data_IF_569818399996
#
_entry.id   IF_569818399996
#
_cell.length_a   1.000
_cell.length_b   1.000
_cell.length_c   1.000
_cell.angle_alpha   90.00
_cell.angle_beta   90.00
_cell.angle_gamma   90.00
#
_symmetry.space_group_name_H-M   'P 1'
#
loop_
_entity.id
_entity.type
_entity.pdbx_description
1 polymer ?
#
# COMPACT_ATOMS: atom_id res chain seq x y z
N UNK A 1 -4.77 -5.30 0.57
CA UNK A 1 -3.97 -6.63 0.31
C UNK A 1 -2.46 -7.16 -0.14
N UNK A 2 -2.16 -6.54 -0.73
CA UNK A 2 -0.90 -6.77 -1.43
C UNK A 2 0.50 -6.63 -0.18
N UNK A 3 0.31 -5.69 0.38
CA UNK A 3 1.05 -5.44 1.05
C UNK A 3 1.37 -6.58 2.49
N UNK A 4 0.55 -7.12 2.93
CA UNK A 4 -0.02 -8.01 3.92
C UNK A 4 0.83 -9.17 3.57
N UNK A 5 0.48 -9.56 2.06
CA UNK A 5 0.75 -10.90 1.41
C UNK A 5 1.86 -10.97 1.47
N UNK A 6 3.01 -9.76 0.97
CA UNK A 6 4.63 -9.75 0.77
C UNK A 6 5.27 -9.67 2.50
N UNK A 7 4.42 -9.17 3.21
CA UNK A 7 4.97 -9.23 5.11
C UNK A 7 4.93 -10.68 5.49
N UNK A 8 4.00 -11.25 4.95
CA UNK A 8 3.53 -13.11 5.01
C UNK A 8 4.58 -13.44 4.53
N UNK A 9 4.81 -13.48 3.19
CA UNK A 9 5.98 -14.61 2.54
C UNK A 9 7.50 -13.70 2.76
N UNK A 10 7.38 -13.29 3.37
CA UNK A 10 9.21 -12.09 3.74
C UNK A 10 9.51 -11.36 2.32
N UNK A 11 8.66 -11.05 1.42
CA UNK A 11 8.99 -11.10 0.07
C UNK A 11 9.30 -8.98 0.13
N UNK A 12 10.25 -8.42 -0.97
CA UNK A 12 10.54 -7.10 -0.97
C UNK A 12 9.26 -6.19 -1.19
N UNK A 13 9.21 -5.47 -0.72
CA UNK A 13 8.00 -3.97 -0.95
C UNK A 13 8.85 -3.24 -1.70
N UNK A 14 8.45 -2.18 -2.66
CA UNK A 14 9.59 -1.59 -3.32
C UNK A 14 8.16 -0.15 -2.87
N UNK A 15 8.80 0.67 -3.02
CA UNK A 15 8.68 2.54 -2.57
C UNK A 15 8.66 3.06 -4.16
N UNK A 16 7.47 3.27 -4.27
CA UNK A 16 7.68 4.29 -5.25
C UNK A 16 7.27 5.53 -5.34
N UNK A 17 7.67 6.63 -5.97
CA UNK A 17 7.50 8.42 -5.78
C UNK A 17 5.99 8.33 -6.36
N UNK A 18 5.18 9.23 -5.76
CA UNK A 18 4.10 9.25 -6.48
C UNK A 18 3.74 10.09 -8.12
N UNK A 19 4.66 11.18 -8.23
CA UNK A 19 5.32 11.55 -9.32
C UNK A 19 5.69 10.54 -10.48
N UNK A 20 6.78 9.85 -10.15
CA UNK A 20 7.07 8.62 -11.36
C UNK A 20 6.08 7.85 -11.30
N UNK A 21 5.31 7.37 -10.64
CA UNK A 21 4.03 5.95 -10.90
C UNK A 21 2.97 6.75 -10.41
N UNK A 22 2.39 7.77 -11.18
CA UNK A 22 1.00 8.30 -11.27
C UNK A 22 -0.05 6.79 -11.30
N UNK A 23 -1.52 6.78 -10.21
CA UNK A 23 -2.25 6.38 -10.90
C UNK A 23 -2.48 5.10 -9.54
N UNK A 24 -1.40 4.85 -8.64
CA UNK A 24 -1.32 3.83 -7.74
C UNK A 24 -2.29 4.46 -6.70
N UNK A 25 -2.45 5.75 -6.30
CA UNK A 25 -3.61 6.00 -5.40
C UNK A 25 -4.98 6.21 -6.17
N UNK A 26 -5.10 6.01 -7.46
CA UNK A 26 -6.60 6.09 -7.46
C UNK A 26 -7.13 4.47 -7.88
N UNK A 27 -6.35 3.18 -7.82
CA UNK A 27 -6.71 2.12 -8.07
C UNK A 27 -6.33 1.04 -6.72
N UNK A 28 -7.41 0.12 -6.67
CA UNK A 28 -7.06 -0.88 -5.32
C UNK A 28 -7.21 -2.12 -5.90
N UNK A 29 -7.22 -3.10 -5.48
CA UNK A 29 -7.17 -4.30 -5.84
C UNK A 29 -6.18 -4.96 -7.12
N UNK A 30 -6.85 -5.70 -7.52
CA UNK A 30 -6.30 -6.13 -8.88
C UNK A 30 -5.61 -5.85 -10.01
N UNK A 31 -6.09 -4.08 -9.67
CA UNK A 31 -5.54 -3.05 -10.92
C UNK A 31 -4.38 -2.42 -10.74
N UNK A 32 -4.45 -2.37 -8.69
CA UNK A 32 -3.26 -1.98 -7.95
C UNK A 32 -2.27 -2.85 -8.10
N UNK A 33 -2.53 -4.63 -7.99
CA UNK A 33 -2.02 -5.37 -8.31
C UNK A 33 -0.77 -5.58 -9.40
N UNK A 34 -1.57 -5.29 -10.86
CA UNK A 34 -1.27 -5.17 -12.34
C UNK A 34 0.04 -3.77 -12.54
N UNK A 35 -0.51 -2.82 -12.13
CA UNK A 35 -0.14 -1.75 -12.27
C UNK A 35 1.41 -1.10 -11.21
N UNK A 36 1.35 -1.54 -9.88
CA UNK A 36 2.00 -1.90 -9.27
C UNK A 36 3.20 -2.87 -9.86
N UNK A 37 2.79 -3.79 -10.33
CA UNK A 37 3.90 -5.20 -10.82
C UNK A 37 4.51 -4.56 -12.15
N UNK A 38 3.61 -3.58 -12.78
CA UNK A 38 4.10 -2.66 -14.20
C UNK A 38 5.46 -1.82 -13.60
N UNK A 39 5.17 -1.02 -12.86
CA UNK A 39 5.95 0.05 -12.30
C UNK A 39 7.05 -0.38 -11.76
N UNK A 40 7.27 -1.89 -11.21
CA UNK A 40 8.22 -2.65 -10.66
C UNK A 40 8.99 -2.93 -11.68
N UNK A 41 8.64 -3.78 -13.30
CA UNK A 41 8.89 -4.39 -14.24
C UNK A 41 9.77 -3.41 -14.68
N UNK A 42 9.30 -2.24 -15.17
CA UNK A 42 9.71 -0.43 -15.76
C UNK A 42 10.91 0.28 -14.34
N UNK A 43 11.34 -0.44 -14.04
CA UNK A 43 12.59 -0.19 -12.88
C UNK A 43 12.48 1.49 -12.03
N UNK A 44 11.02 1.87 -12.02
CA UNK A 44 10.77 2.98 -11.83
C UNK A 44 10.34 3.05 -9.61
N UNK A 45 10.76 1.86 -9.14
CA UNK A 45 10.81 1.65 -7.85
C UNK A 45 12.19 2.57 -7.39
N UNK A 46 11.81 3.65 -6.16
CA UNK A 46 13.17 4.33 -5.68
C UNK A 46 14.11 3.66 -4.79
N UNK A 47 13.28 2.82 -4.03
CA UNK A 47 13.58 1.86 -3.07
C UNK A 47 13.34 0.38 -3.03
N UNK A 48 13.81 -0.67 -2.73
CA UNK A 48 12.98 -1.76 -2.36
C UNK A 48 13.64 -2.37 -1.00
N UNK A 49 12.89 -2.97 0.13
CA UNK A 49 13.10 -3.09 1.23
C UNK A 49 12.07 -4.23 1.65
N UNK A 50 12.04 -5.16 2.41
CA UNK A 50 11.79 -6.21 3.19
C UNK A 50 10.24 -5.53 3.37
N UNK A 51 9.31 -5.96 3.52
CA UNK A 51 7.78 -5.81 3.59
C UNK A 51 7.79 -6.00 5.15
N UNK A 52 8.76 -7.10 6.08
CA UNK A 52 9.14 -7.18 7.11
C UNK A 52 8.95 -6.21 8.06
N UNK A 53 10.41 -5.41 7.45
CA UNK A 53 11.33 -4.66 7.79
C UNK A 53 9.98 -2.96 8.17
N UNK A 54 9.48 -3.18 7.07
CA UNK A 54 8.55 -1.72 6.96
C UNK A 54 7.22 -1.81 7.82
N UNK A 55 6.93 -3.46 8.19
CA UNK A 55 5.83 -3.98 8.89
C UNK A 55 5.82 -3.76 10.53
N UNK A 56 7.73 -3.61 10.84
CA UNK A 56 8.03 -3.71 12.02
C UNK A 56 8.18 -2.04 12.15
N UNK A 57 8.89 -0.96 11.57
CA UNK A 57 8.60 0.23 11.80
C UNK A 57 6.97 0.56 12.29
N UNK A 58 5.61 0.02 11.50
CA UNK A 58 4.68 0.64 11.64
C UNK A 58 4.35 0.29 12.98
N UNK A 59 4.79 -1.41 13.33
CA UNK A 59 4.38 -1.80 15.08
C UNK A 59 5.18 -0.67 15.58
N UNK A 60 6.77 -0.41 15.39
CA UNK A 60 7.38 0.42 16.48
C UNK A 60 6.64 1.91 16.88
N UNK A 61 6.28 2.23 15.45
CA UNK A 61 5.06 3.90 15.57
C UNK A 61 3.96 3.54 16.54
N UNK A 62 3.17 2.19 16.10
CA UNK A 62 2.09 1.91 16.89
C UNK A 62 1.53 1.83 18.41
N UNK A 63 3.20 1.27 18.61
CA UNK A 63 3.50 1.33 20.09
C UNK A 63 3.73 2.32 20.78
N UNK A 64 4.76 3.34 20.44
CA UNK A 64 5.06 4.61 21.09
C UNK A 64 3.72 5.71 20.92
N UNK A 65 3.14 5.82 19.68
CA UNK A 65 2.32 6.81 19.47
C UNK A 65 0.83 6.26 19.40
N UNK A 66 0.37 5.35 19.56
CA UNK A 66 -0.52 5.02 19.60
C UNK A 66 -1.97 4.71 18.42
N UNK A 67 -0.98 5.34 17.23
CA UNK A 67 -1.62 5.76 16.00
C UNK A 67 -2.25 4.49 15.16
N UNK A 68 -3.45 4.72 14.33
CA UNK A 68 -4.59 4.45 13.66
C UNK A 68 -3.77 3.35 12.56
N UNK A 69 -4.18 1.77 12.09
CA UNK A 69 -3.71 1.74 11.11
C UNK A 69 -4.86 0.78 10.53
N UNK A 70 -5.28 1.64 9.14
CA UNK A 70 -6.84 1.83 8.13
C UNK A 70 -5.96 0.56 7.05
N UNK A 71 -6.61 -0.18 6.68
CA UNK A 71 -7.08 -1.31 5.17
C UNK A 71 -7.90 -1.29 4.52
N UNK A 72 -7.38 -1.29 3.22
CA UNK A 72 -8.43 -0.49 2.05
C UNK A 72 -9.48 -1.76 2.15
N UNK A 73 -10.86 -1.51 2.34
CA UNK A 73 -11.89 -2.72 2.69
C UNK A 73 -12.61 -2.40 1.16
N UNK A 74 -12.90 -3.43 0.59
CA UNK A 74 -13.66 -4.25 -0.45
C UNK A 74 -15.19 -4.13 -0.05
N UNK A 75 -15.77 -3.88 1.25
CA UNK A 75 -16.99 -3.49 1.93
C UNK A 75 -17.97 -2.63 1.84
N UNK A 76 -17.38 -1.22 0.97
CA UNK A 76 -18.35 -0.50 1.09
C UNK A 76 -19.23 -0.01 0.17
N UNK A 77 -19.68 0.89 0.21
CA UNK A 77 -21.26 0.43 -0.57
C UNK A 77 -20.93 1.49 -2.04
N UNK A 78 -20.51 2.54 -1.37
CA UNK A 78 -19.70 3.66 -1.98
C UNK A 78 -18.70 3.09 -3.38
N UNK A 79 -18.64 2.41 -3.69
CA UNK A 79 -17.22 1.38 -4.62
C UNK A 79 -17.66 2.57 -6.26
N UNK A 80 -18.85 2.00 -6.48
CA UNK A 80 -19.44 3.07 -7.94
C UNK A 80 -18.85 4.30 -7.81
N UNK A 81 -18.49 5.08 -7.17
CA UNK A 81 -18.26 6.66 -6.83
C UNK A 81 -16.50 6.53 -7.26
N UNK A 82 -16.02 5.76 -7.24
CA UNK A 82 -14.62 5.62 -7.20
C UNK A 82 -14.00 5.28 -6.14
N UNK A 83 -12.39 5.34 -6.11
CA UNK A 83 -11.60 5.07 -4.80
C UNK A 83 -11.32 5.90 -3.75
N UNK A 84 -11.35 5.34 -2.78
CA UNK A 84 -11.96 5.74 -1.21
C UNK A 84 -10.51 5.71 -0.96
N UNK A 85 -10.05 7.13 -0.98
CA UNK A 85 -8.49 7.58 -0.74
C UNK A 85 -8.01 7.92 0.48
N UNK A 86 -8.87 8.11 1.53
CA UNK A 86 -8.49 8.09 2.84
C UNK A 86 -10.10 8.06 4.13
N UNK A 87 -9.73 7.62 5.15
CA UNK A 87 -10.98 8.04 6.19
C UNK A 87 -10.91 9.39 7.07
N UNK A 88 -11.55 9.72 7.83
CA UNK A 88 -12.14 10.52 8.52
C UNK A 88 -10.87 10.25 9.67
N UNK A 89 -10.90 11.26 10.36
CA UNK A 89 -9.84 11.52 11.47
C UNK A 89 -10.19 10.51 12.91
N UNK A 90 -11.36 9.52 13.07
CA UNK A 90 -11.65 8.35 14.08
C UNK A 90 -12.22 7.43 13.43
#
# INVERSE_FOLDING_TARGET
DLFMERVKSNSDSSLFCPNKAPGLADCWGEEFESLYTRYKKEGRAKRSLSGQKLWFAILETQMETGNFLRCEDRKSNQQNLGTIKCSNLC
#
